data_IF_309676966677
#
_entry.id   IF_309676966677
#
_cell.length_a   1.000
_cell.length_b   1.000
_cell.length_c   1.000
_cell.angle_alpha   90.00
_cell.angle_beta   90.00
_cell.angle_gamma   90.00
#
_symmetry.space_group_name_H-M   'P 1'
#
loop_
_entity.id
_entity.type
_entity.pdbx_description
1 polymer ?
#
# COMPACT_ATOMS: atom_id res chain seq x y z
N UNK A 1 -0.59 5.41 12.88
CA UNK A 1 -0.74 5.50 12.30
C UNK A 1 -1.80 4.18 11.98
N UNK A 2 -2.98 4.23 11.53
CA UNK A 2 -4.65 3.89 11.22
C UNK A 2 -3.81 3.36 9.92
N UNK A 3 -4.45 1.65 9.86
CA UNK A 3 -4.19 1.41 8.32
C UNK A 3 -5.49 -0.03 8.42
N UNK A 4 -6.46 0.32 7.19
CA UNK A 4 -7.57 -0.18 6.39
C UNK A 4 -7.31 -1.53 5.66
N UNK A 5 -7.50 -2.75 6.19
CA UNK A 5 -7.18 -3.79 5.97
C UNK A 5 -8.38 -4.39 5.55
N UNK A 6 -8.55 -4.97 4.04
CA UNK A 6 -9.72 -5.64 3.79
C UNK A 6 -9.00 -6.79 2.98
N UNK A 7 -10.26 -7.59 3.20
CA UNK A 7 -9.91 -9.33 2.82
C UNK A 7 -10.65 -9.44 1.92
N UNK A 8 -11.01 -9.30 0.63
CA UNK A 8 -12.14 -10.66 0.25
C UNK A 8 -11.57 -11.86 -0.25
N UNK A 9 -12.67 -12.99 0.68
CA UNK A 9 -12.63 -14.29 0.39
C UNK A 9 -12.89 -14.74 -0.30
N UNK A 10 -13.86 -14.35 -1.59
CA UNK A 10 -13.74 -14.52 -2.96
C UNK A 10 -12.43 -14.44 -4.29
N UNK A 11 -12.29 -13.58 -3.75
CA UNK A 11 -11.30 -13.24 -5.16
C UNK A 11 -9.95 -13.45 -4.18
N UNK A 12 -9.60 -13.77 -3.17
CA UNK A 12 -8.15 -13.91 -2.90
C UNK A 12 -7.52 -12.67 -2.39
N UNK A 13 -7.69 -11.48 -2.48
CA UNK A 13 -7.36 -10.29 -2.23
C UNK A 13 -7.58 -9.57 -1.16
N UNK A 14 -6.32 -8.98 -1.10
CA UNK A 14 -6.17 -8.10 -0.02
C UNK A 14 -6.21 -6.32 -0.52
N UNK A 15 -6.81 -5.74 0.28
CA UNK A 15 -6.76 -4.51 0.00
C UNK A 15 -6.04 -3.65 1.14
N UNK A 16 -5.48 -2.64 0.96
CA UNK A 16 -4.77 -1.97 2.30
C UNK A 16 -5.13 -0.36 1.84
N UNK A 17 -5.65 0.10 2.73
CA UNK A 17 -6.17 1.69 2.48
C UNK A 17 -4.88 2.35 3.84
N UNK A 18 -4.71 3.79 3.31
CA UNK A 18 -3.86 4.19 4.44
C UNK A 18 -4.18 6.18 4.02
N UNK A 19 -4.52 6.75 4.99
CA UNK A 19 -4.76 8.01 4.55
C UNK A 19 -3.53 8.95 4.61
N UNK A 20 -3.18 10.06 3.17
CA UNK A 20 -2.22 10.56 3.19
C UNK A 20 -1.67 11.32 4.14
N UNK A 21 -2.28 12.28 4.79
CA UNK A 21 -1.65 12.73 6.06
C UNK A 21 -1.29 12.17 7.16
N UNK A 22 -1.45 10.73 7.29
CA UNK A 22 -0.56 9.38 8.14
C UNK A 22 0.71 9.94 8.08
N UNK A 23 0.86 9.94 6.77
CA UNK A 23 2.66 9.61 6.41
C UNK A 23 3.08 11.11 6.48
N UNK A 24 4.10 10.82 7.69
CA UNK A 24 4.67 11.82 8.48
C UNK A 24 6.38 12.09 8.62
N UNK A 25 6.59 10.66 8.89
CA UNK A 25 8.06 9.98 8.79
C UNK A 25 8.78 9.04 7.83
N UNK A 26 9.87 8.82 7.93
CA UNK A 26 10.26 7.57 6.89
C UNK A 26 9.75 6.13 7.61
N UNK A 27 9.72 6.07 8.74
CA UNK A 27 9.34 5.11 9.35
C UNK A 27 7.57 4.63 8.78
N UNK A 28 6.90 5.88 8.58
CA UNK A 28 5.79 5.35 8.37
C UNK A 28 4.98 4.27 7.23
N UNK A 29 6.37 4.87 5.70
CA UNK A 29 6.80 4.48 4.57
C UNK A 29 7.50 2.92 4.75
N UNK A 30 8.14 2.90 5.74
CA UNK A 30 8.75 1.15 5.77
C UNK A 30 7.89 0.65 6.54
N UNK A 31 6.74 0.86 7.57
CA UNK A 31 5.46 0.37 7.66
C UNK A 31 4.63 -0.20 7.21
N UNK A 32 4.43 0.64 5.73
CA UNK A 32 3.41 0.10 4.89
C UNK A 32 3.97 -0.45 3.75
N UNK A 33 5.34 -0.07 3.37
CA UNK A 33 6.28 -0.98 2.34
C UNK A 33 6.47 -2.40 3.13
N UNK A 34 6.60 -2.53 4.32
CA UNK A 34 7.01 -4.06 5.28
C UNK A 34 5.74 -4.61 5.06
N UNK A 35 4.92 -4.01 5.23
CA UNK A 35 3.02 -4.72 5.34
C UNK A 35 2.54 -5.31 4.00
N UNK A 36 2.90 -4.73 2.78
CA UNK A 36 2.48 -4.99 1.50
C UNK A 36 3.31 -6.03 1.58
N UNK A 37 5.04 -5.54 2.01
CA UNK A 37 5.56 -6.82 1.44
C UNK A 37 5.18 -8.49 1.96
N UNK A 38 4.88 -8.42 3.43
CA UNK A 38 4.52 -9.34 3.85
C UNK A 38 3.48 -10.14 3.59
N UNK A 39 2.36 -9.09 2.91
CA UNK A 39 0.83 -9.91 2.39
C UNK A 39 1.57 -10.39 1.01
N UNK A 40 2.30 -9.69 0.12
CA UNK A 40 2.55 -10.43 -0.75
C UNK A 40 3.46 -11.63 -0.87
N UNK A 41 4.31 -12.03 0.50
CA UNK A 41 5.14 -13.11 0.45
C UNK A 41 3.61 -14.17 0.67
N UNK A 42 2.43 -14.01 1.05
CA UNK A 42 1.36 -15.06 1.02
C UNK A 42 0.66 -15.21 -0.45
N UNK A 43 1.09 -14.85 -1.58
CA UNK A 43 0.98 -14.95 -2.91
C UNK A 43 1.89 -15.46 -3.34
N UNK A 44 2.89 -15.64 -3.13
CA UNK A 44 4.32 -15.75 -3.72
C UNK A 44 5.14 -14.94 -4.66
N UNK A 45 4.58 -13.71 -4.33
CA UNK A 45 5.16 -12.20 -5.23
C UNK A 45 6.19 -11.74 -4.59
N UNK A 46 7.47 -11.63 -5.79
CA UNK A 46 8.43 -10.96 -5.00
C UNK A 46 7.76 -9.30 -4.60
N UNK A 47 8.10 -8.42 -3.75
CA UNK A 47 8.45 -7.12 -3.66
C UNK A 47 8.08 -6.50 -4.77
N UNK A 48 7.44 -6.10 -5.34
CA UNK A 48 7.71 -5.21 -6.96
C UNK A 48 7.67 -3.45 -6.75
N UNK A 49 7.51 -3.19 -5.69
CA UNK A 49 7.91 -1.73 -4.73
C UNK A 49 8.99 -1.31 -3.67
N UNK A 50 9.04 -0.47 -3.85
CA UNK A 50 10.13 0.40 -2.81
C UNK A 50 9.81 1.15 -2.33
N UNK A 51 10.44 1.51 -1.06
CA UNK A 51 9.79 2.48 0.13
C UNK A 51 10.60 4.06 -0.76
N UNK A 52 10.68 3.94 -1.52
CA UNK A 52 11.36 4.75 -2.54
C UNK A 52 10.06 5.30 -3.77
N UNK A 53 9.59 4.21 -4.31
CA UNK A 53 8.22 4.67 -4.70
C UNK A 53 7.09 4.61 -3.98
N UNK A 54 6.96 4.06 -3.10
CA UNK A 54 5.81 4.65 -2.13
C UNK A 54 5.70 6.42 -1.72
N UNK A 55 7.04 6.27 -1.58
CA UNK A 55 7.39 7.92 -1.39
C UNK A 55 6.84 8.74 -2.25
N UNK A 56 6.94 8.22 -4.05
CA UNK A 56 7.16 9.35 -4.94
C UNK A 56 4.92 8.98 -5.12
N UNK A 57 4.62 8.34 -4.92
CA UNK A 57 3.07 7.98 -4.85
C UNK A 57 2.47 8.73 -3.77
N UNK A 58 2.70 9.00 -2.72
CA UNK A 58 2.49 9.48 -2.00
C UNK A 58 2.52 11.26 -1.78
N UNK A 59 3.85 11.48 -2.64
CA UNK A 59 3.60 12.89 -3.10
C UNK A 59 3.06 13.32 -3.99
N UNK A 60 2.79 12.77 -5.05
CA UNK A 60 1.63 12.62 -6.10
C UNK A 60 0.33 13.18 -5.76
N UNK A 61 -0.09 11.60 -4.89
CA UNK A 61 -1.37 11.81 -4.23
C UNK A 61 -1.56 13.38 -3.47
N UNK A 62 -0.56 13.82 -2.64
CA UNK A 62 -0.24 14.99 -2.03
C UNK A 62 -0.57 16.33 -3.14
N UNK A 63 -0.39 16.16 -4.08
CA UNK A 63 -0.37 17.08 -5.57
C UNK A 63 -1.93 16.87 -6.04
N UNK A 64 -2.16 15.89 -5.75
CA UNK A 64 -4.04 16.12 -6.34
C UNK A 64 -4.78 15.65 -5.57
N UNK A 65 -4.46 16.65 -4.23
CA UNK A 65 -5.45 16.48 -3.47
C UNK A 65 -6.56 14.93 -2.65
N UNK A 66 -5.67 13.70 -3.06
CA UNK A 66 -6.13 12.74 -2.84
C UNK A 66 -5.96 12.69 -1.41
N UNK A 67 -7.13 12.26 -0.49
CA UNK A 67 -7.43 11.60 0.85
C UNK A 67 -6.76 10.22 1.17
N UNK A 68 -6.22 9.24 0.59
CA UNK A 68 -5.74 8.01 1.10
C UNK A 68 -5.08 7.38 -0.57
N UNK A 69 -4.26 6.59 -0.18
CA UNK A 69 -3.70 5.45 -0.90
C UNK A 69 -3.89 4.61 -0.83
N UNK A 70 -4.34 3.29 -1.74
CA UNK A 70 -4.98 2.16 -1.56
C UNK A 70 -3.69 1.09 -2.28
N UNK A 71 -3.46 0.12 -1.59
CA UNK A 71 -2.75 -0.96 -2.44
C UNK A 71 -3.68 -2.46 -2.11
N UNK A 72 -3.97 -2.83 -3.30
CA UNK A 72 -4.43 -3.66 -3.63
C UNK A 72 -3.27 -4.92 -4.48
N UNK A 73 -3.58 -6.15 -3.30
CA UNK A 73 -2.81 -7.24 -3.27
C UNK A 73 -3.36 -8.22 -3.41
N UNK A 74 -2.90 -9.41 -4.86
CA UNK A 74 -4.00 -10.36 -5.19
C UNK A 74 -2.93 -11.22 -6.11
N UNK A 75 -3.59 -12.48 -6.51
CA UNK A 75 -2.85 -13.66 -7.19
C UNK A 75 -2.42 -12.65 -8.56
N UNK A 76 -2.75 -11.93 -8.88
CA UNK A 76 -2.37 -11.15 -10.12
C UNK A 76 -1.35 -10.21 -10.02
N UNK A 77 -0.96 -9.92 -9.03
CA UNK A 77 -0.23 -8.72 -8.69
C UNK A 77 -0.45 -7.73 -7.09
N UNK A 78 0.42 -6.71 -7.33
CA UNK A 78 0.33 -5.49 -6.50
C UNK A 78 -0.22 -4.83 -6.88
N UNK A 79 -1.19 -3.68 -6.95
CA UNK A 79 -1.30 -2.56 -7.55
C UNK A 79 -2.01 -1.51 -6.42
N UNK A 80 -1.30 -0.30 -6.50
CA UNK A 80 -1.25 0.70 -5.75
C UNK A 80 -2.10 1.81 -7.06
N UNK A 81 -3.10 2.44 -6.11
CA UNK A 81 -3.91 3.77 -6.51
C UNK A 81 -4.16 4.90 -5.52
N UNK A 82 -4.51 6.35 -5.59
CA UNK A 82 -4.62 7.34 -5.03
C UNK A 82 -5.37 7.97 -5.61
#
# INVERSE_FOLDING_TARGET
MKIDIVQDAKDHTYTIAVKIDQFKTLRDYEVIHNLINAISLDFDLDPEISVEDLKNIVIEARKEEADEVTCDIGPEGIDIEF
#
